data_IF_111763845440
#
_entry.id   IF_111763845440
#
_cell.length_a   1.000
_cell.length_b   1.000
_cell.length_c   1.000
_cell.angle_alpha   90.00
_cell.angle_beta   90.00
_cell.angle_gamma   90.00
#
_symmetry.space_group_name_H-M   'P 1'
#
loop_
_entity.id
_entity.type
_entity.pdbx_description
1 polymer ?
#
# COMPACT_ATOMS: atom_id res chain seq x y z
N UNK A 1 11.52 -2.60 -2.07
CA UNK A 1 12.50 -1.45 -2.30
C UNK A 1 12.77 -2.13 -3.87
N UNK A 2 13.23 -2.78 -4.57
CA UNK A 2 13.38 -2.62 -6.02
C UNK A 2 12.19 -2.29 -6.45
N UNK A 3 11.37 -2.88 -6.14
CA UNK A 3 9.84 -2.22 -7.15
C UNK A 3 9.88 -1.06 -7.32
N UNK A 4 10.05 -0.56 -5.90
CA UNK A 4 9.62 0.87 -6.18
C UNK A 4 11.11 1.96 -6.46
N UNK A 5 11.87 1.35 -7.55
CA UNK A 5 12.64 2.07 -8.15
C UNK A 5 14.36 3.05 -6.97
N UNK A 6 13.83 2.28 -5.70
CA UNK A 6 15.05 2.72 -4.89
C UNK A 6 16.15 2.21 -4.46
N UNK A 7 16.24 0.45 -4.87
CA UNK A 7 17.24 -0.10 -5.23
C UNK A 7 17.39 -0.90 -6.72
N UNK A 8 18.62 -1.02 -7.15
CA UNK A 8 19.18 -1.83 -8.23
C UNK A 8 18.84 -3.57 -8.44
N UNK A 9 17.88 -4.04 -8.68
CA UNK A 9 17.96 -5.13 -8.75
C UNK A 9 19.52 -6.29 -8.69
N UNK A 10 19.96 -6.88 -8.36
CA UNK A 10 21.51 -7.66 -8.83
C UNK A 10 21.08 -8.09 -10.08
N UNK A 11 20.25 -8.57 -10.50
CA UNK A 11 19.80 -9.67 -11.87
C UNK A 11 18.49 -9.34 -12.44
N UNK A 12 18.58 -9.35 -13.55
CA UNK A 12 17.04 -9.43 -13.89
C UNK A 12 16.97 -7.49 -14.25
N UNK A 13 15.59 -7.72 -14.64
CA UNK A 13 14.76 -6.34 -15.02
C UNK A 13 13.34 -6.30 -14.42
N UNK A 14 13.03 -5.15 -14.25
CA UNK A 14 11.66 -4.78 -14.08
C UNK A 14 11.00 -3.68 -14.30
N UNK A 15 10.45 -4.08 -15.29
CA UNK A 15 9.15 -2.83 -16.15
C UNK A 15 7.99 -2.79 -15.29
N UNK A 16 7.89 -1.48 -15.79
CA UNK A 16 6.24 -0.81 -15.29
C UNK A 16 5.79 -0.04 -16.51
N UNK A 17 4.85 -0.34 -16.74
CA UNK A 17 4.19 -0.02 -18.44
C UNK A 17 4.53 -0.44 -19.24
N UNK A 18 5.93 -0.95 -19.28
CA UNK A 18 6.85 -1.66 -20.98
C UNK A 18 7.67 -0.99 -20.78
N UNK A 19 8.36 -0.08 -19.65
CA UNK A 19 9.53 0.63 -19.50
C UNK A 19 10.30 0.23 -18.33
N UNK A 20 11.51 -0.23 -18.36
CA UNK A 20 12.47 -0.57 -17.65
C UNK A 20 12.57 0.94 -16.38
N UNK A 21 12.19 0.57 -14.77
CA UNK A 21 11.94 1.02 -13.74
C UNK A 21 13.24 1.80 -13.99
N UNK A 22 14.54 1.36 -14.06
CA UNK A 22 15.71 2.28 -13.81
C UNK A 22 15.92 3.21 -14.82
N UNK A 23 14.89 3.32 -15.87
CA UNK A 23 14.73 4.39 -16.75
C UNK A 23 14.01 5.48 -16.96
N UNK A 24 12.42 5.35 -15.44
CA UNK A 24 11.83 5.70 -15.59
C UNK A 24 11.85 6.60 -14.23
N UNK A 25 12.14 8.11 -14.11
CA UNK A 25 12.17 9.09 -13.51
C UNK A 25 11.29 8.67 -11.81
N UNK A 26 12.44 8.97 -11.09
CA UNK A 26 11.86 8.76 -9.66
C UNK A 26 10.14 9.62 -9.41
N UNK A 27 10.45 11.18 -9.61
CA UNK A 27 9.02 11.61 -10.06
C UNK A 27 8.07 10.82 -10.44
N UNK A 28 8.63 10.61 -12.06
CA UNK A 28 7.32 9.72 -12.32
C UNK A 28 6.62 8.68 -11.30
N UNK A 29 7.98 7.49 -10.65
CA UNK A 29 7.28 6.72 -9.89
C UNK A 29 6.75 6.60 -8.97
N UNK A 30 7.32 7.59 -8.01
CA UNK A 30 6.56 8.60 -7.01
C UNK A 30 5.21 8.49 -7.06
N UNK A 31 4.51 8.97 -8.56
CA UNK A 31 3.01 9.87 -8.96
C UNK A 31 1.91 8.27 -9.08
N UNK A 32 2.96 7.27 -9.03
CA UNK A 32 2.46 5.95 -10.11
C UNK A 32 1.83 4.78 -9.16
N UNK A 33 3.33 4.47 -8.28
CA UNK A 33 3.25 3.54 -7.06
C UNK A 33 3.46 4.01 -5.61
N UNK A 34 2.42 3.58 -5.03
CA UNK A 34 2.44 3.76 -3.54
C UNK A 34 3.30 2.94 -2.85
N UNK A 35 3.51 3.24 -1.81
CA UNK A 35 4.35 2.39 -0.75
C UNK A 35 3.24 2.30 0.70
N UNK A 36 3.10 1.50 0.95
CA UNK A 36 2.69 1.05 2.39
C UNK A 36 3.42 0.14 3.10
N UNK A 37 3.98 0.56 4.48
CA UNK A 37 4.50 -0.25 4.84
C UNK A 37 4.23 -0.95 5.95
N UNK A 38 4.73 -1.94 6.66
CA UNK A 38 4.20 -2.84 7.73
C UNK A 38 4.21 -2.08 9.14
N UNK A 39 4.74 -1.20 9.67
CA UNK A 39 5.01 -0.43 10.60
C UNK A 39 5.54 0.75 10.48
N UNK A 40 4.57 2.02 10.41
CA UNK A 40 4.54 3.61 10.31
C UNK A 40 4.74 3.64 11.61
N UNK A 41 5.67 4.23 12.73
CA UNK A 41 6.13 4.88 14.09
C UNK A 41 6.23 5.97 13.72
N UNK A 42 5.45 6.89 13.81
CA UNK A 42 6.00 8.31 14.15
C UNK A 42 6.36 9.17 15.59
N UNK A 43 7.05 9.82 15.57
CA UNK A 43 7.87 10.53 16.84
C UNK A 43 6.78 11.56 17.04
N UNK A 44 6.60 11.87 16.27
CA UNK A 44 5.56 13.48 16.55
C UNK A 44 4.08 13.25 16.17
N UNK A 45 3.67 13.71 17.27
CA UNK A 45 2.15 13.75 17.01
C UNK A 45 1.39 14.91 15.88
N UNK A 46 1.59 14.20 14.66
CA UNK A 46 0.54 14.95 13.20
C UNK A 46 -0.18 14.60 13.46
N UNK A 47 -1.01 15.87 12.89
CA UNK A 47 -2.60 14.93 12.84
C UNK A 47 -2.63 14.24 11.74
N UNK A 48 -3.74 13.69 11.74
CA UNK A 48 -4.31 12.66 10.63
C UNK A 48 -4.47 13.26 9.44
N UNK A 49 -4.79 14.02 8.82
CA UNK A 49 -4.72 15.15 8.00
C UNK A 49 -3.60 15.25 7.58
N UNK A 50 -2.49 15.70 8.21
CA UNK A 50 -1.10 15.83 7.90
C UNK A 50 -0.33 14.75 7.15
N UNK A 51 -0.89 13.59 7.95
CA UNK A 51 0.01 12.51 7.37
C UNK A 51 -0.85 12.32 6.13
N UNK A 52 -1.79 12.64 5.98
CA UNK A 52 -2.36 12.31 4.41
C UNK A 52 -1.79 12.97 3.49
N UNK A 53 -1.76 14.40 3.94
CA UNK A 53 -1.22 15.10 2.96
C UNK A 53 0.44 15.23 2.57
N UNK A 54 0.83 14.57 3.11
CA UNK A 54 2.26 13.79 3.11
C UNK A 54 2.21 13.24 1.45
N UNK A 55 1.25 12.57 1.11
CA UNK A 55 0.81 11.57 -0.38
C UNK A 55 0.85 12.64 -1.47
N UNK A 56 0.74 14.33 -1.08
CA UNK A 56 1.00 15.24 -2.35
C UNK A 56 2.31 16.07 -2.28
N UNK A 57 2.96 15.24 -1.81
CA UNK A 57 4.43 15.73 -1.87
C UNK A 57 5.16 15.56 -3.41
N UNK A 58 4.78 14.11 -3.68
CA UNK A 58 5.59 14.37 -5.30
C UNK A 58 4.82 14.96 -6.56
N UNK A 59 3.90 16.21 -6.01
CA UNK A 59 2.89 16.82 -6.92
C UNK A 59 3.71 18.22 -6.55
N UNK A 60 4.61 18.23 -6.06
CA UNK A 60 4.87 19.64 -5.13
C UNK A 60 6.58 20.06 -5.75
N UNK A 61 6.76 21.02 -5.62
CA UNK A 61 7.71 22.11 -6.34
C UNK A 61 8.39 22.20 -5.04
N UNK A 62 9.92 22.78 -4.94
CA UNK A 62 10.76 22.82 -3.84
C UNK A 62 10.21 24.39 -3.15
N UNK A 63 9.88 24.58 -1.90
CA UNK A 63 9.15 25.42 -0.97
C UNK A 63 7.46 25.63 -1.34
N UNK A 64 6.75 24.60 -1.37
CA UNK A 64 5.78 24.38 -1.50
C UNK A 64 5.00 24.65 0.14
N UNK A 65 3.52 25.16 -0.57
CA UNK A 65 2.62 25.03 0.18
C UNK A 65 1.39 23.94 -0.06
N UNK A 66 0.70 23.54 0.76
CA UNK A 66 -0.78 22.87 0.30
C UNK A 66 -2.01 23.40 0.05
N UNK A 67 -2.26 23.69 -1.25
CA UNK A 67 -3.25 24.21 -1.72
C UNK A 67 -4.74 23.72 -1.49
N UNK A 68 -5.61 24.44 -2.02
CA UNK A 68 -6.85 24.08 -1.76
C UNK A 68 -7.26 22.60 -2.30
N UNK A 69 -6.89 22.24 -3.41
CA UNK A 69 -6.92 21.66 -4.13
C UNK A 69 -6.24 19.99 -3.38
N UNK A 70 -5.42 19.69 -2.90
CA UNK A 70 -4.64 19.22 -2.15
C UNK A 70 -5.10 18.48 -0.97
N UNK A 71 -5.85 19.69 0.06
CA UNK A 71 -6.31 19.63 1.19
C UNK A 71 -7.67 19.17 0.71
N UNK A 72 -8.44 18.85 -0.36
CA UNK A 72 -9.97 18.27 -1.13
C UNK A 72 -9.28 17.42 -0.98
N UNK A 73 -8.14 16.78 -1.72
CA UNK A 73 -7.70 15.34 -2.17
C UNK A 73 -7.67 14.16 -0.85
N UNK A 74 -7.22 15.38 -0.01
CA UNK A 74 -6.48 14.52 1.39
C UNK A 74 -7.88 14.03 2.08
N UNK A 75 -9.28 14.98 2.02
CA UNK A 75 -10.33 14.89 3.02
C UNK A 75 -10.96 13.81 2.12
N UNK A 76 -10.86 13.89 0.88
CA UNK A 76 -11.76 13.30 0.09
C UNK A 76 -11.52 11.87 0.12
N UNK A 77 -9.90 11.50 0.54
CA UNK A 77 -9.06 9.81 0.81
C UNK A 77 -9.65 9.62 1.96
N UNK A 78 -9.99 10.43 3.38
CA UNK A 78 -10.07 9.76 4.33
C UNK A 78 -11.23 9.49 4.50
N UNK A 79 -12.35 10.51 3.65
CA UNK A 79 -14.06 9.80 3.65
C UNK A 79 -14.16 8.64 2.83
N UNK A 80 -13.44 8.22 2.04
CA UNK A 80 -13.91 6.88 1.14
C UNK A 80 -12.96 5.99 2.09
N UNK A 81 -12.54 5.51 3.12
CA UNK A 81 -11.99 4.77 3.47
C UNK A 81 -12.45 5.14 5.42
N UNK A 82 -13.78 5.90 5.57
CA UNK A 82 -14.23 6.38 6.60
C UNK A 82 -14.21 6.72 7.67
N UNK A 83 -12.45 7.15 7.78
CA UNK A 83 -12.13 7.35 8.91
C UNK A 83 -11.53 9.05 9.03
N UNK A 84 -12.67 10.11 8.19
CA UNK A 84 -12.33 11.29 8.02
C UNK A 84 -12.74 11.96 9.43
N UNK A 85 -13.57 11.26 10.25
CA UNK A 85 -13.71 12.11 11.55
C UNK A 85 -12.53 11.69 12.65
N UNK A 86 -11.50 11.26 12.16
CA UNK A 86 -9.99 11.02 12.86
C UNK A 86 -9.13 12.64 11.84
N UNK A 87 -9.28 12.93 11.15
CA UNK A 87 -8.74 14.37 10.57
C UNK A 87 -7.70 15.06 11.23
N UNK A 88 -8.10 15.65 12.46
CA UNK A 88 -7.87 15.72 13.67
C UNK A 88 -7.08 15.69 14.70
N UNK A 89 -7.03 14.04 14.69
CA UNK A 89 -6.93 13.47 16.02
C UNK A 89 -5.18 13.01 15.55
N UNK A 90 -4.19 13.32 16.53
CA UNK A 90 -2.82 12.77 16.21
C UNK A 90 -2.70 11.34 16.09
N UNK A 91 -2.11 11.10 15.04
CA UNK A 91 -1.60 9.55 14.43
C UNK A 91 -1.11 8.91 15.62
N UNK A 92 -0.46 9.20 16.42
CA UNK A 92 0.09 8.62 17.47
C UNK A 92 -1.17 8.07 18.66
N UNK A 93 -1.92 8.39 18.20
CA UNK A 93 -3.69 8.42 19.52
C UNK A 93 -4.47 7.79 18.74
N UNK A 94 -4.50 7.09 17.63
CA UNK A 94 -5.18 6.69 16.92
C UNK A 94 -4.85 4.60 16.71
N UNK A 95 -5.71 3.88 16.82
CA UNK A 95 -5.43 2.80 16.29
C UNK A 95 -4.60 2.09 15.57
N UNK A 96 -4.14 0.75 15.51
CA UNK A 96 -3.22 0.34 14.62
C UNK A 96 -3.83 0.34 12.97
N UNK A 97 -5.52 -0.20 13.31
CA UNK A 97 -6.21 -0.33 11.99
C UNK A 97 -6.62 1.05 11.71
N UNK A 98 -6.60 1.91 12.51
CA UNK A 98 -7.00 3.69 11.85
C UNK A 98 -5.39 4.02 11.28
N UNK A 99 -4.36 3.67 12.23
CA UNK A 99 -3.22 3.95 11.44
C UNK A 99 -2.81 3.68 9.96
N UNK A 100 -3.48 2.13 9.46
CA UNK A 100 -2.83 1.38 8.53
C UNK A 100 -3.95 2.00 7.57
N UNK A 101 -5.01 2.50 7.84
CA UNK A 101 -6.04 2.91 7.12
C UNK A 101 -5.63 4.30 6.57
N UNK A 102 -5.12 5.06 7.90
CA UNK A 102 -4.09 6.26 7.20
C UNK A 102 -3.46 6.20 6.59
N UNK A 103 -2.36 5.54 6.62
CA UNK A 103 -1.58 5.27 5.50
C UNK A 103 -2.00 4.97 3.97
N UNK A 104 -2.81 4.29 4.10
CA UNK A 104 -3.46 4.01 2.40
C UNK A 104 -4.23 4.93 2.00
N UNK A 105 -4.97 5.93 3.08
CA UNK A 105 -5.34 7.33 2.65
C UNK A 105 -4.52 7.97 2.06
N UNK A 106 -3.44 8.05 2.37
CA UNK A 106 -1.99 8.70 1.93
C UNK A 106 -1.29 7.91 0.65
N UNK A 107 -1.89 7.17 0.15
CA UNK A 107 -1.53 6.49 -0.96
C UNK A 107 -2.23 6.55 -1.67
N UNK A 108 -3.58 6.93 -1.53
CA UNK A 108 -4.81 7.36 -2.38
C UNK A 108 -4.75 8.66 -2.63
N UNK A 109 -4.54 9.75 -1.78
CA UNK A 109 -4.05 11.45 -1.91
C UNK A 109 -2.81 11.47 -3.00
N UNK A 110 -1.75 10.47 -2.75
CA UNK A 110 -0.96 10.45 -3.70
C UNK A 110 -1.11 10.31 -5.03
N UNK A 111 -2.49 9.76 -5.64
CA UNK A 111 -2.99 9.72 -6.59
C UNK A 111 -2.50 8.15 -7.46
N UNK A 112 -1.60 7.55 -6.96
CA UNK A 112 -1.39 6.14 -7.53
C UNK A 112 -1.81 5.44 -7.85
N UNK A 113 -1.67 4.40 -8.63
CA UNK A 113 -3.06 3.26 -8.72
C UNK A 113 -2.22 2.38 -8.87
N UNK A 114 -1.32 2.01 -8.60
CA UNK A 114 -0.63 0.61 -8.09
C UNK A 114 0.02 0.74 -6.62
N UNK A 115 -0.27 -0.04 -5.54
CA UNK A 115 -0.09 0.22 -4.69
C UNK A 115 0.77 -1.22 -3.65
N UNK A 116 1.81 -1.16 -3.42
CA UNK A 116 3.01 -1.89 -2.86
C UNK A 116 2.67 -1.81 -1.24
N UNK A 117 1.96 -3.26 -0.43
CA UNK A 117 1.98 -3.29 0.78
C UNK A 117 2.89 -4.41 1.38
N UNK A 118 3.66 -3.87 2.29
CA UNK A 118 4.30 -4.82 2.72
C UNK A 118 3.57 -5.30 4.21
N UNK A 119 2.77 -6.23 4.36
CA UNK A 119 2.38 -7.13 5.48
C UNK A 119 1.41 -5.98 5.88
N UNK A 120 -0.08 -5.53 5.67
CA UNK A 120 -0.52 -4.48 5.62
C UNK A 120 -1.38 -4.82 6.90
N UNK A 121 -1.81 -6.24 6.96
CA UNK A 121 -2.50 -6.75 8.22
C UNK A 121 -1.74 -7.27 9.30
N UNK A 122 -0.49 -7.21 9.07
CA UNK A 122 0.35 -7.44 10.53
C UNK A 122 -0.16 -6.90 11.63
N UNK A 123 -0.14 -7.71 12.88
CA UNK A 123 -0.23 -6.70 14.44
C UNK A 123 -1.52 -5.75 14.77
N UNK A 124 -2.79 -6.37 13.67
CA UNK A 124 -3.97 -5.75 13.72
C UNK A 124 -4.53 -6.96 14.24
N UNK A 125 -5.64 -6.92 15.14
CA UNK A 125 -6.70 -7.38 15.87
C UNK A 125 -7.72 -8.49 14.16
N UNK A 126 -8.20 -8.96 14.50
CA UNK A 126 -9.47 -9.73 13.72
C UNK A 126 -10.06 -8.92 12.94
N UNK A 127 -11.00 -7.81 13.88
CA UNK A 127 -11.91 -7.44 12.90
C UNK A 127 -11.46 -6.05 12.18
N UNK A 128 -9.98 -5.17 12.49
CA UNK A 128 -9.28 -4.17 11.76
C UNK A 128 -8.77 -4.94 9.94
N UNK A 129 -8.56 -6.69 10.19
CA UNK A 129 -7.77 -7.09 9.32
C UNK A 129 -8.89 -7.30 8.07
N UNK A 130 -10.04 -7.56 8.72
CA UNK A 130 -11.22 -7.68 7.56
C UNK A 130 -11.64 -6.20 7.42
N UNK A 131 -11.66 -5.61 8.12
CA UNK A 131 -11.91 -4.17 7.59
C UNK A 131 -11.17 -3.70 6.27
N UNK A 132 -9.69 -4.00 6.61
CA UNK A 132 -8.48 -3.60 5.66
C UNK A 132 -8.83 -4.20 3.87
N UNK A 133 -8.97 -5.43 4.42
CA UNK A 133 -8.78 -5.98 3.33
C UNK A 133 -10.03 -5.92 2.47
N UNK A 134 -11.70 -5.76 3.27
CA UNK A 134 -12.70 -5.45 2.32
C UNK A 134 -12.47 -4.19 1.59
N UNK A 135 -11.75 -3.19 2.47
CA UNK A 135 -11.47 -1.94 1.47
C UNK A 135 -10.51 -2.21 0.26
N UNK A 136 -9.72 -3.22 0.21
CA UNK A 136 -8.57 -3.27 -0.84
C UNK A 136 -9.32 -3.80 -1.93
N UNK A 137 -10.66 -4.86 -1.09
CA UNK A 137 -11.09 -5.20 -2.80
C UNK A 137 -12.38 -4.13 -3.18
N UNK A 138 -12.92 -3.43 -2.72
CA UNK A 138 -13.57 -2.41 -2.63
C UNK A 138 -12.70 -1.31 -3.66
N UNK A 139 -11.49 -0.61 -3.21
CA UNK A 139 -10.69 0.10 -4.14
C UNK A 139 -10.15 -1.21 -5.33
N UNK A 140 -9.83 -2.48 -5.52
CA UNK A 140 -9.07 -3.14 -6.48
C UNK A 140 -10.41 -2.93 -7.51
N UNK A 141 -11.56 -3.04 -7.36
CA UNK A 141 -13.19 -2.99 -8.08
C UNK A 141 -13.10 -1.55 -8.99
N UNK A 142 -12.37 -0.69 -8.16
CA UNK A 142 -12.31 0.81 -9.02
C UNK A 142 -11.03 0.90 -9.76
N UNK A 143 -10.54 0.08 -9.89
CA UNK A 143 -9.32 -0.08 -11.02
C UNK A 143 -7.58 -0.01 -9.98
N UNK A 144 -8.05 0.00 -8.83
CA UNK A 144 -6.24 0.07 -7.88
C UNK A 144 -5.96 -1.37 -8.73
N UNK A 145 -4.18 -1.82 -8.36
CA UNK A 145 -3.41 -2.69 -8.24
C UNK A 145 -3.01 -3.04 -7.17
N UNK A 146 -3.32 -3.90 -6.42
CA UNK A 146 -2.32 -4.33 -5.12
C UNK A 146 -1.64 -5.31 -5.28
N UNK A 147 -0.38 -5.17 -4.79
CA UNK A 147 1.22 -6.36 -4.67
C UNK A 147 1.02 -6.10 -3.08
N UNK A 148 0.77 -7.17 -2.44
CA UNK A 148 0.80 -6.96 -1.00
C UNK A 148 1.24 -8.47 -0.91
N UNK A 149 2.53 -8.48 0.23
CA UNK A 149 3.25 -8.91 1.09
C UNK A 149 2.45 -9.81 2.12
N UNK A 150 2.35 -10.68 2.59
CA UNK A 150 1.59 -11.82 3.36
C UNK A 150 2.37 -13.08 3.83
N UNK A 151 2.02 -12.90 5.17
CA UNK A 151 2.10 -14.66 5.67
C UNK A 151 0.98 -15.43 6.10
N UNK A 152 -0.36 -14.78 5.81
CA UNK A 152 -1.58 -15.79 5.84
C UNK A 152 -1.98 -16.14 4.41
N UNK A 153 -2.13 -17.22 4.57
CA UNK A 153 -2.47 -17.76 2.93
C UNK A 153 -4.11 -17.14 3.10
N UNK A 154 -5.04 -17.22 3.95
CA UNK A 154 -6.65 -17.40 3.79
C UNK A 154 -6.70 -15.84 3.61
N UNK A 155 -6.02 -14.97 3.79
CA UNK A 155 -5.99 -13.25 3.55
C UNK A 155 -5.19 -13.47 1.80
N UNK A 156 -4.90 -14.25 1.22
CA UNK A 156 -4.36 -13.95 -0.02
C UNK A 156 -5.62 -14.98 -0.81
N UNK A 157 -6.27 -16.24 -0.51
CA UNK A 157 -7.49 -16.65 -1.18
C UNK A 157 -8.52 -15.85 -0.69
N UNK A 158 -8.86 -14.91 0.12
CA UNK A 158 -9.95 -13.93 0.36
C UNK A 158 -9.75 -12.99 -0.70
N UNK A 159 -8.77 -12.45 -1.32
CA UNK A 159 -8.92 -11.05 -2.07
C UNK A 159 -7.30 -11.09 -3.16
N UNK A 160 -6.55 -11.52 -3.39
CA UNK A 160 -6.10 -11.80 -4.42
C UNK A 160 -6.90 -12.53 -5.15
N UNK A 161 -6.01 -11.96 -6.92
CA UNK A 161 -6.61 -12.67 -7.93
C UNK A 161 -4.94 -13.87 -8.36
N UNK A 162 -3.81 -13.52 -8.16
CA UNK A 162 -2.65 -14.21 -8.56
C UNK A 162 -2.00 -14.04 -6.85
N UNK A 163 -1.14 -15.19 -6.75
CA UNK A 163 -0.47 -16.23 -5.81
C UNK A 163 1.12 -15.80 -5.88
N UNK A 164 2.10 -15.58 -5.38
CA UNK A 164 3.59 -16.01 -5.54
C UNK A 164 3.70 -16.17 -4.55
N UNK A 165 4.36 -17.66 -4.29
CA UNK A 165 4.93 -18.25 -2.86
C UNK A 165 6.62 -18.51 -3.25
N UNK A 166 7.00 -17.86 -2.04
CA UNK A 166 8.55 -17.54 -2.25
C UNK A 166 8.81 -18.05 -0.47
N UNK A 167 10.14 -18.92 -1.09
CA UNK A 167 11.16 -19.78 0.02
C UNK A 167 12.39 -19.70 -0.17
N UNK A 168 13.04 -19.28 0.68
CA UNK A 168 14.49 -19.17 0.59
C UNK A 168 14.73 -18.45 -0.18
N UNK A 169 14.61 -17.42 -0.76
CA UNK A 169 14.46 -16.82 -2.09
C UNK A 169 14.12 -17.13 -3.57
N UNK A 170 13.65 -18.19 -3.50
CA UNK A 170 13.60 -18.53 -4.58
C UNK A 170 11.53 -18.77 -4.88
N UNK A 171 11.00 -18.67 -5.88
CA UNK A 171 9.58 -18.71 -6.18
C UNK A 171 9.45 -20.10 -6.49
N UNK A 172 8.64 -20.74 -5.47
CA UNK A 172 8.01 -22.24 -5.40
C UNK A 172 6.83 -22.17 -6.46
N UNK A 173 5.74 -21.25 -5.95
CA UNK A 173 4.59 -21.30 -6.63
C UNK A 173 4.24 -20.30 -7.14
N UNK A 174 3.87 -20.13 -8.74
CA UNK A 174 3.55 -18.76 -9.11
C UNK A 174 1.55 -18.95 -9.86
N UNK A 175 0.50 -18.28 -9.57
CA UNK A 175 -0.14 -18.57 -10.84
C UNK A 175 -1.98 -18.08 -10.11
N UNK A 176 -2.80 -18.11 -10.53
CA UNK A 176 -4.27 -18.67 -9.32
C UNK A 176 -4.24 -18.57 -8.40
N UNK A 177 -5.13 -17.97 -7.22
CA UNK A 177 -4.78 -18.01 -6.10
C UNK A 177 -5.02 -19.27 -5.07
N UNK A 178 -6.44 -19.72 -5.99
CA UNK A 178 -6.92 -21.37 -5.76
C UNK A 178 -5.48 -22.60 -5.87
N UNK A 179 -5.16 -22.18 -7.05
CA UNK A 179 -4.55 -23.29 -7.78
C UNK A 179 -2.56 -23.51 -7.01
N UNK A 180 -2.38 -21.86 -6.56
CA UNK A 180 -1.25 -21.70 -6.23
C UNK A 180 -0.87 -21.94 -4.43
N UNK A 181 -1.93 -21.41 -3.41
CA UNK A 181 -2.69 -22.10 -2.34
C UNK A 181 -3.48 -23.02 -2.17
N UNK A 182 -2.58 -24.25 -2.06
CA UNK A 182 -3.34 -25.67 -1.95
C UNK A 182 -2.70 -26.23 -0.15
N UNK A 183 -3.32 -26.93 0.19
CA UNK A 183 -2.71 -28.13 0.91
C UNK A 183 -1.45 -28.81 1.20
N UNK A 184 -1.18 -29.24 -0.57
CA UNK A 184 0.31 -29.65 -0.84
C UNK A 184 1.20 -28.72 -0.85
N UNK A 185 0.84 -27.01 -1.55
CA UNK A 185 1.84 -26.47 -1.41
C UNK A 185 2.35 -25.52 -0.46
N UNK A 186 1.29 -25.37 0.89
CA UNK A 186 1.45 -25.02 2.03
C UNK A 186 2.34 -25.80 2.45
N UNK A 187 2.42 -27.26 2.55
CA UNK A 187 3.42 -28.40 3.46
C UNK A 187 4.87 -27.92 2.53
N UNK A 188 5.19 -27.34 1.47
CA UNK A 188 6.24 -27.16 0.80
C UNK A 188 7.09 -25.73 1.24
N UNK A 189 6.05 -24.83 1.87
CA UNK A 189 6.86 -23.47 2.77
C UNK A 189 7.29 -23.87 3.94
#
# INVERSE_FOLDING_TARGET
KIMLGLLRPARGSIFFNGEDILHVSPKFLAKEIAYVPQTHRSSFPYAVMDVVLMGRIPHKTFFFRYSKTDMRVAHDALERLSILHLANRAYTEISGGERQLTLIARALAQGAKTFIMDEPASGLDYGNQLRLLDQIIKLSREGYTFIKSTHSPEHALWIADRAIMIKNGAIVSDGECDDVINGESLFRL
#
